data_IF_039970576178
#
_entry.id   IF_039970576178
#
_cell.length_a   1.000
_cell.length_b   1.000
_cell.length_c   1.000
_cell.angle_alpha   90.00
_cell.angle_beta   90.00
_cell.angle_gamma   90.00
#
_symmetry.space_group_name_H-M   'P 1'
#
loop_
_entity.id
_entity.type
_entity.pdbx_description
1 polymer ?
#
# COMPACT_ATOMS: atom_id res chain seq x y z
N UNK A 1 -28.82 -21.65 9.49
CA UNK A 1 -27.93 -20.26 8.82
C UNK A 1 -26.73 -20.46 8.89
N UNK A 2 -25.33 -21.13 9.46
CA UNK A 2 -23.96 -21.32 9.10
C UNK A 2 -23.94 -22.14 8.07
N UNK A 3 -24.84 -23.08 7.76
CA UNK A 3 -24.67 -23.86 6.51
C UNK A 3 -24.92 -23.35 5.40
N UNK A 4 -25.02 -22.00 5.12
CA UNK A 4 -25.73 -21.36 3.67
C UNK A 4 -24.34 -20.41 3.60
N UNK A 5 -23.29 -20.39 4.49
CA UNK A 5 -22.11 -19.55 4.04
C UNK A 5 -21.21 -19.97 2.90
N UNK A 6 -21.05 -21.27 2.94
CA UNK A 6 -20.46 -22.01 1.75
C UNK A 6 -19.15 -22.24 2.59
N UNK A 7 -18.29 -22.97 1.47
CA UNK A 7 -16.69 -23.46 1.93
C UNK A 7 -15.69 -22.88 1.82
N UNK A 8 -16.02 -21.87 1.32
CA UNK A 8 -15.21 -20.82 0.92
C UNK A 8 -15.25 -19.47 1.63
N UNK A 9 -16.00 -19.53 2.67
CA UNK A 9 -16.23 -17.68 3.14
C UNK A 9 -14.65 -17.32 3.98
N UNK A 10 -14.31 -18.83 4.46
CA UNK A 10 -12.90 -18.01 5.57
C UNK A 10 -11.85 -17.86 4.44
N UNK A 11 -11.76 -18.28 3.68
CA UNK A 11 -10.96 -18.07 2.22
C UNK A 11 -11.01 -16.53 1.96
N UNK A 12 -12.22 -16.29 1.66
CA UNK A 12 -12.57 -14.84 1.16
C UNK A 12 -12.50 -13.96 2.30
N UNK A 13 -12.53 -14.10 3.14
CA UNK A 13 -12.83 -13.16 4.14
C UNK A 13 -11.25 -12.84 4.89
N UNK A 14 -10.31 -14.44 5.28
CA UNK A 14 -9.37 -13.77 5.76
C UNK A 14 -8.16 -13.16 4.87
N UNK A 15 -7.47 -11.81 5.62
CA UNK A 15 -6.41 -11.20 5.16
C UNK A 15 -5.47 -11.90 4.37
N UNK A 16 -5.24 -12.80 4.71
CA UNK A 16 -3.85 -13.48 3.73
C UNK A 16 -4.41 -14.47 2.68
N UNK A 17 -5.86 -14.06 2.79
CA UNK A 17 -7.01 -15.12 1.24
C UNK A 17 -6.11 -14.38 -0.11
N UNK A 18 -5.89 -13.22 -0.50
CA UNK A 18 -5.45 -12.95 -1.65
C UNK A 18 -3.96 -13.22 -2.20
N UNK A 19 -3.16 -12.81 -1.02
CA UNK A 19 -2.12 -13.50 -1.15
C UNK A 19 -1.73 -14.71 -1.14
N UNK A 20 -2.39 -15.44 -0.71
CA UNK A 20 -2.42 -17.15 -0.88
C UNK A 20 -3.07 -17.39 -1.86
N UNK A 21 -4.10 -17.04 -2.68
CA UNK A 21 -4.43 -17.14 -3.95
C UNK A 21 -3.44 -17.16 -5.44
N UNK A 22 -3.18 -15.92 -5.21
CA UNK A 22 -1.85 -15.36 -6.03
C UNK A 22 -0.86 -16.29 -5.98
N UNK A 23 -0.42 -16.65 -4.78
CA UNK A 23 0.78 -17.74 -4.43
C UNK A 23 0.59 -19.44 -5.20
N UNK A 24 -0.94 -19.74 -4.73
CA UNK A 24 -1.15 -20.89 -5.50
C UNK A 24 -1.51 -21.03 -6.96
N UNK A 25 -1.96 -19.45 -7.33
CA UNK A 25 -2.46 -19.75 -8.75
C UNK A 25 -1.37 -19.95 -10.07
N UNK A 26 -0.14 -19.03 -9.20
CA UNK A 26 1.11 -18.10 -9.76
C UNK A 26 2.04 -19.49 -9.21
N UNK A 27 2.24 -20.66 -8.45
CA UNK A 27 3.17 -21.49 -8.58
C UNK A 27 4.59 -20.41 -7.48
N UNK A 28 4.16 -19.59 -6.88
CA UNK A 28 5.03 -18.75 -6.13
C UNK A 28 5.61 -19.94 -4.97
N UNK A 29 6.73 -19.58 -5.10
CA UNK A 29 8.04 -20.54 -4.33
C UNK A 29 8.25 -20.04 -3.16
N UNK A 30 8.37 -18.70 -3.01
CA UNK A 30 9.34 -17.66 -1.97
C UNK A 30 7.63 -17.36 -0.84
N UNK A 31 8.48 -16.52 0.36
CA UNK A 31 8.05 -16.63 1.16
C UNK A 31 6.57 -15.39 0.46
N UNK A 32 5.45 -15.99 1.30
CA UNK A 32 3.74 -15.75 0.86
C UNK A 32 3.27 -14.86 2.23
N UNK A 33 3.43 -13.74 2.34
CA UNK A 33 2.83 -12.80 3.76
C UNK A 33 1.58 -11.71 3.00
N UNK A 34 0.98 -11.07 4.37
CA UNK A 34 0.08 -10.22 3.79
C UNK A 34 0.32 -9.27 5.36
N UNK A 35 0.44 -8.02 4.61
CA UNK A 35 0.50 -6.89 6.09
C UNK A 35 -0.29 -5.77 5.78
N UNK A 36 -0.74 -5.19 6.92
CA UNK A 36 -1.75 -4.55 6.92
C UNK A 36 -1.81 -2.82 7.86
N UNK A 37 -1.20 -2.20 6.98
CA UNK A 37 -0.78 -0.67 7.53
C UNK A 37 -1.97 0.46 6.56
N UNK A 38 -3.16 0.57 6.32
CA UNK A 38 -3.91 1.61 6.77
C UNK A 38 -3.51 1.78 4.63
N UNK A 39 -3.38 3.01 4.50
CA UNK A 39 -2.63 3.60 3.69
C UNK A 39 -1.70 3.47 3.22
N UNK A 40 -0.92 3.15 3.77
CA UNK A 40 0.85 2.68 3.61
C UNK A 40 1.02 1.02 3.53
N UNK A 41 0.24 0.81 3.02
CA UNK A 41 0.30 -1.10 3.17
C UNK A 41 1.03 -1.20 1.44
N UNK A 42 0.79 -0.98 0.67
CA UNK A 42 0.97 -0.94 -0.67
C UNK A 42 2.89 -0.43 -0.69
N UNK A 43 3.17 0.59 0.02
CA UNK A 43 4.67 1.12 0.17
C UNK A 43 5.27 -0.06 1.22
N UNK A 44 4.44 -0.31 2.35
CA UNK A 44 5.59 -1.25 3.05
C UNK A 44 5.44 -2.42 1.98
N UNK A 45 4.58 -3.11 0.79
CA UNK A 45 5.16 -4.52 0.36
C UNK A 45 5.82 -4.22 -0.05
N UNK A 46 6.01 -3.37 -0.69
CA UNK A 46 7.19 -2.72 -1.77
C UNK A 46 8.70 -2.97 -1.23
N UNK A 47 8.73 -2.35 -0.13
CA UNK A 47 9.94 -2.22 0.69
C UNK A 47 10.05 -3.80 0.93
N UNK A 48 9.18 -4.20 2.12
CA UNK A 48 9.40 -5.80 1.95
C UNK A 48 9.65 -6.45 1.01
N UNK A 49 9.40 -6.51 -0.05
CA UNK A 49 9.59 -7.25 -1.34
C UNK A 49 11.31 -6.79 -1.84
N UNK A 50 11.55 -5.33 -1.88
CA UNK A 50 12.75 -4.76 -2.60
C UNK A 50 13.71 -5.65 -1.09
N UNK A 51 13.68 -5.41 0.05
CA UNK A 51 14.54 -5.94 0.97
C UNK A 51 14.99 -7.38 1.44
N UNK A 52 13.63 -7.95 0.73
CA UNK A 52 14.26 -9.41 0.39
C UNK A 52 15.24 -9.91 -1.20
N UNK A 53 14.65 -9.22 -2.11
CA UNK A 53 15.67 -9.69 -3.19
C UNK A 53 17.08 -8.55 -3.18
N UNK A 54 17.00 -7.78 -2.49
CA UNK A 54 18.48 -7.39 -2.43
C UNK A 54 19.27 -7.51 -1.45
N UNK A 55 18.90 -8.31 -0.49
CA UNK A 55 19.27 -9.66 0.33
C UNK A 55 19.77 -10.87 0.30
N UNK A 56 19.38 -10.85 -1.25
CA UNK A 56 19.54 -12.58 -1.99
C UNK A 56 18.61 -13.22 -1.55
N UNK A 57 17.42 -13.10 -0.83
CA UNK A 57 16.44 -14.50 -0.41
C UNK A 57 15.69 -14.23 -1.26
N UNK A 58 15.52 -13.83 -2.17
CA UNK A 58 14.60 -13.94 -3.53
C UNK A 58 15.02 -13.83 -4.59
N UNK A 59 15.29 -13.93 -5.91
CA UNK A 59 15.50 -13.31 -7.67
C UNK A 59 14.17 -12.44 -7.51
N UNK A 60 13.21 -12.95 -7.40
CA UNK A 60 11.71 -12.04 -7.80
C UNK A 60 10.78 -12.18 -6.40
N UNK A 61 10.25 -11.04 -6.37
CA UNK A 61 9.15 -10.86 -5.61
C UNK A 61 7.59 -10.40 -6.42
N UNK A 62 6.32 -10.89 -6.35
CA UNK A 62 5.00 -9.77 -6.59
C UNK A 62 5.17 -9.14 -5.24
N UNK A 63 4.64 -8.46 -5.39
CA UNK A 63 4.36 -7.20 -4.26
C UNK A 63 3.10 -6.29 -4.87
N UNK A 64 1.93 -5.85 -4.16
CA UNK A 64 0.93 -5.76 -4.39
C UNK A 64 0.07 -4.79 -3.02
N UNK A 65 -0.76 -4.40 -3.55
CA UNK A 65 -1.94 -3.73 -2.77
C UNK A 65 -3.44 -3.71 -3.70
N UNK A 66 -4.28 -3.71 -2.54
CA UNK A 66 -5.67 -4.08 -3.04
C UNK A 66 -6.51 -3.36 -1.75
N UNK A 67 -7.68 -2.44 -2.25
CA UNK A 67 -8.61 -2.10 -1.33
C UNK A 67 -9.92 -2.09 -1.80
N UNK A 68 -10.82 -2.29 -1.31
CA UNK A 68 -12.28 -2.33 -1.14
C UNK A 68 -12.99 -1.21 -0.92
N UNK A 69 -14.29 -1.23 -1.95
CA UNK A 69 -14.89 0.08 -1.78
C UNK A 69 -16.72 -0.28 -1.29
N UNK A 70 -16.97 -1.19 -0.22
CA UNK A 70 -18.24 -1.61 0.17
C UNK A 70 -18.57 -0.50 1.02
N UNK A 71 -19.83 -0.49 0.73
CA UNK A 71 -20.52 0.52 1.37
C UNK A 71 -20.52 0.81 3.36
N UNK A 72 -20.40 -0.28 3.69
CA UNK A 72 -19.76 -0.22 5.26
C UNK A 72 -17.79 0.28 5.63
N UNK A 73 -17.51 0.01 4.40
CA UNK A 73 -16.25 1.06 4.67
C UNK A 73 -16.42 2.36 4.32
N UNK A 74 -17.60 3.38 3.48
CA UNK A 74 -17.69 4.23 2.95
C UNK A 74 -18.31 4.81 3.81
N UNK A 75 -19.77 4.34 4.49
CA UNK A 75 -20.43 4.65 5.98
C UNK A 75 -19.30 4.60 7.30
N UNK A 76 -18.25 4.25 7.52
CA UNK A 76 -17.41 3.84 8.30
C UNK A 76 -16.72 5.26 8.39
N UNK A 77 -16.16 5.66 7.16
CA UNK A 77 -15.27 7.04 7.05
C UNK A 77 -16.26 8.55 6.80
N UNK A 78 -17.31 7.87 6.15
CA UNK A 78 -18.64 9.47 6.45
C UNK A 78 -19.10 9.70 7.72
N UNK A 79 -19.22 8.25 8.96
CA UNK A 79 -19.58 8.66 10.30
C UNK A 79 -18.21 9.17 10.78
N UNK A 80 -16.84 9.18 10.73
CA UNK A 80 -15.92 9.63 11.06
C UNK A 80 -15.53 11.61 10.52
N UNK A 81 -16.81 11.44 9.82
CA UNK A 81 -16.84 12.95 9.36
C UNK A 81 -15.48 13.85 8.26
N UNK A 82 -15.17 12.71 7.76
CA UNK A 82 -13.89 13.06 6.86
C UNK A 82 -14.26 12.88 5.47
N UNK A 83 -14.98 12.58 4.94
CA UNK A 83 -15.72 13.06 3.93
C UNK A 83 -15.88 14.41 2.68
N UNK A 84 -15.50 14.21 1.42
CA UNK A 84 -15.99 15.20 0.97
C UNK A 84 -17.39 15.50 0.71
N UNK A 85 -18.22 16.89 0.76
CA UNK A 85 -19.54 16.81 0.02
C UNK A 85 -19.25 18.01 -0.63
N UNK A 86 -18.47 18.73 -0.99
CA UNK A 86 -18.20 20.26 -1.51
C UNK A 86 -18.32 19.96 -3.32
N UNK A 87 -18.25 18.46 -3.86
CA UNK A 87 -17.96 18.27 -5.29
C UNK A 87 -19.06 17.41 -5.66
N UNK A 88 -19.94 17.48 -5.12
CA UNK A 88 -20.90 16.24 -5.40
C UNK A 88 -21.71 16.52 -7.14
N UNK A 89 -21.86 17.78 -7.69
CA UNK A 89 -22.43 18.67 -8.56
C UNK A 89 -20.86 18.37 -9.84
N UNK A 90 -19.62 18.19 -9.25
CA UNK A 90 -18.60 18.28 -10.27
C UNK A 90 -17.15 17.35 -9.56
N UNK A 91 -17.85 16.05 -9.51
CA UNK A 91 -16.86 15.33 -8.87
C UNK A 91 -15.49 15.07 -9.49
N UNK A 92 -15.38 15.49 -10.63
CA UNK A 92 -13.91 15.38 -11.08
C UNK A 92 -12.95 16.50 -10.40
N UNK A 93 -13.23 17.26 -9.87
CA UNK A 93 -12.74 18.22 -8.62
C UNK A 93 -12.79 17.70 -7.31
N UNK A 94 -13.11 16.94 -6.76
CA UNK A 94 -13.38 16.31 -5.58
C UNK A 94 -11.94 15.70 -5.02
N UNK A 95 -11.57 15.08 -5.84
CA UNK A 95 -10.23 14.93 -4.89
C UNK A 95 -8.58 15.64 -5.36
N UNK A 96 -8.48 16.31 -4.35
CA UNK A 96 -7.41 17.74 -4.47
C UNK A 96 -6.79 17.13 -3.24
N UNK A 97 -5.80 16.47 -3.46
CA UNK A 97 -4.53 16.04 -2.35
C UNK A 97 -3.71 17.30 -2.44
N UNK A 98 -3.13 17.81 -1.25
CA UNK A 98 -2.38 18.80 -1.13
C UNK A 98 -2.67 19.61 -1.18
N UNK A 99 -3.81 20.50 -2.23
CA UNK A 99 -4.41 21.66 -2.04
C UNK A 99 -4.69 22.27 -0.47
N UNK A 100 -5.10 23.44 -0.84
CA UNK A 100 -5.65 24.01 0.20
C UNK A 100 -6.98 24.61 0.60
N UNK A 101 -7.78 23.72 -0.96
CA UNK A 101 -9.16 23.95 -0.75
C UNK A 101 -9.63 22.21 -0.48
N UNK A 102 -8.76 21.20 -0.37
CA UNK A 102 -9.06 20.31 0.46
C UNK A 102 -9.80 19.90 1.18
N UNK A 103 -11.02 19.04 0.84
CA UNK A 103 -11.98 19.07 2.00
C UNK A 103 -12.33 18.27 2.83
N UNK A 104 -11.72 16.85 1.99
CA UNK A 104 -12.20 15.47 2.66
C UNK A 104 -11.65 14.11 1.66
N UNK A 105 -12.12 13.24 1.92
CA UNK A 105 -11.95 12.24 0.87
C UNK A 105 -12.71 12.15 0.06
N UNK A 106 -12.34 11.22 -0.77
CA UNK A 106 -13.13 10.97 -2.19
C UNK A 106 -12.93 9.23 -1.69
N UNK A 107 -14.05 8.23 -1.66
CA UNK A 107 -13.85 7.00 -1.49
C UNK A 107 -13.03 6.59 -2.88
N UNK A 108 -12.70 5.51 -2.98
CA UNK A 108 -12.13 4.16 -4.29
C UNK A 108 -12.02 3.10 -3.85
N UNK A 109 -11.61 2.28 -4.66
CA UNK A 109 -11.51 0.82 -4.98
C UNK A 109 -10.21 1.06 -5.76
N UNK A 110 -9.63 -0.20 -5.76
CA UNK A 110 -8.44 -0.37 -6.80
C UNK A 110 -7.60 -1.71 -6.24
N UNK A 111 -6.85 -2.17 -6.94
CA UNK A 111 -5.59 -3.13 -7.49
C UNK A 111 -4.36 -2.85 -8.17
N UNK A 112 -3.25 -2.91 -7.52
CA UNK A 112 -1.78 -2.68 -8.26
C UNK A 112 -0.57 -3.59 -7.89
N UNK A 113 -0.13 -4.29 -8.47
CA UNK A 113 0.75 -5.03 -8.24
C UNK A 113 2.80 -4.53 -8.98
N UNK A 114 3.55 -4.85 -8.65
CA UNK A 114 4.47 -5.34 -9.29
C UNK A 114 5.46 -5.88 -8.55
N UNK A 115 6.23 -6.63 -9.59
CA UNK A 115 7.36 -7.14 -10.18
C UNK A 115 8.94 -7.02 -9.68
N UNK A 116 8.90 -6.84 -8.48
CA UNK A 116 10.78 -6.61 -8.17
C UNK A 116 11.54 -7.60 -8.49
N UNK A 117 12.46 -7.43 -9.15
CA UNK A 117 13.73 -8.76 -9.62
C UNK A 117 15.20 -7.89 -9.09
N UNK A 118 16.23 -8.44 -8.76
CA UNK A 118 17.72 -8.32 -9.17
C UNK A 118 17.48 -7.90 -10.76
N UNK A 119 18.91 -7.18 -10.60
CA UNK A 119 19.19 -6.58 -12.01
C UNK A 119 19.63 -7.92 -12.70
N UNK A 120 20.14 -8.27 -11.77
CA UNK A 120 20.92 -9.37 -12.84
C UNK A 120 20.51 -10.24 -13.34
N UNK A 121 19.19 -10.63 -13.03
CA UNK A 121 18.09 -11.56 -13.74
C UNK A 121 17.28 -11.15 -14.62
N UNK A 122 16.78 -9.80 -14.48
CA UNK A 122 16.13 -8.62 -15.40
C UNK A 122 16.79 -8.71 -16.28
N UNK A 123 18.28 -8.55 -16.54
CA UNK A 123 19.24 -8.39 -17.90
C UNK A 123 19.32 -9.64 -18.74
N UNK A 124 19.29 -10.74 -17.77
CA UNK A 124 19.54 -11.92 -18.13
C UNK A 124 18.16 -12.24 -19.86
N UNK A 125 16.68 -12.20 -18.43
CA UNK A 125 15.97 -12.32 -19.62
C UNK A 125 15.31 -11.20 -20.04
N UNK A 126 16.41 -10.65 -20.77
CA UNK A 126 16.01 -8.94 -21.57
C UNK A 126 14.10 -8.86 -21.21
N UNK A 127 14.18 -8.34 -19.73
CA UNK A 127 12.80 -7.99 -19.09
C UNK A 127 13.27 -6.61 -19.84
N UNK A 128 11.44 -6.06 -19.99
CA UNK A 128 11.29 -4.57 -19.78
C UNK A 128 11.58 -3.87 -18.47
N UNK A 129 12.80 -3.01 -17.88
CA UNK A 129 13.02 -2.30 -16.50
C UNK A 129 12.38 -0.93 -16.56
N UNK A 130 11.41 -0.87 -15.72
CA UNK A 130 10.22 0.52 -15.87
C UNK A 130 11.09 1.28 -14.69
N UNK A 131 11.75 1.16 -13.58
CA UNK A 131 12.73 1.77 -12.44
C UNK A 131 13.29 0.84 -11.69
N UNK A 132 14.58 1.67 -11.41
CA UNK A 132 14.87 0.97 -10.12
C UNK A 132 14.48 1.35 -8.69
N UNK A 133 14.79 0.23 -7.61
CA UNK A 133 14.23 1.05 -6.53
C UNK A 133 15.22 1.21 -5.55
N UNK A 134 15.89 2.31 -5.07
CA UNK A 134 17.07 2.58 -4.78
C UNK A 134 16.56 2.63 -2.90
N UNK A 135 15.77 2.76 -2.51
CA UNK A 135 15.96 2.78 -0.79
C UNK A 135 14.23 3.16 -0.47
N UNK A 136 14.42 3.12 0.62
CA UNK A 136 12.57 3.66 1.17
C UNK A 136 13.06 3.92 3.14
N UNK A 137 12.09 3.38 3.46
CA UNK A 137 11.74 3.53 4.75
C UNK A 137 10.78 3.69 5.41
N UNK A 138 10.44 2.98 6.80
CA UNK A 138 8.74 2.41 7.43
C UNK A 138 9.30 3.07 8.63
N UNK A 139 8.28 4.42 9.23
CA UNK A 139 8.26 4.38 10.58
C UNK A 139 7.25 4.78 11.44
N UNK A 140 6.45 4.52 12.84
CA UNK A 140 5.50 4.98 13.05
C UNK A 140 5.71 6.27 13.24
N UNK A 141 3.98 7.04 12.89
CA UNK A 141 4.04 8.13 13.34
C UNK A 141 3.49 8.44 14.53
N UNK A 142 3.17 7.38 15.73
CA UNK A 142 3.09 7.08 16.89
C UNK A 142 1.71 8.29 17.40
N UNK A 143 1.10 8.44 18.73
CA UNK A 143 0.52 8.75 18.81
C UNK A 143 0.68 10.30 19.13
N UNK A 144 -0.32 10.92 18.62
CA UNK A 144 0.43 12.70 18.74
C UNK A 144 -0.71 13.43 19.91
N UNK A 145 -0.46 14.06 21.16
CA UNK A 145 -1.21 14.66 21.86
C UNK A 145 -2.36 15.63 21.32
N UNK A 146 -3.33 14.87 22.06
CA UNK A 146 -4.96 15.83 21.17
C UNK A 146 -5.35 15.38 19.68
N UNK A 147 -4.51 14.47 19.36
CA UNK A 147 -4.78 13.93 17.66
C UNK A 147 -5.78 12.36 18.05
N UNK A 148 -6.26 12.34 16.98
CA UNK A 148 -6.75 11.04 16.52
C UNK A 148 -5.66 10.13 16.11
N UNK A 149 -6.01 8.64 15.77
CA UNK A 149 -5.31 7.67 15.05
C UNK A 149 -4.70 8.26 13.91
N UNK A 150 -5.86 8.80 13.39
CA UNK A 150 -5.30 9.20 11.85
C UNK A 150 -4.83 10.48 11.43
N UNK A 151 -4.35 11.24 12.66
CA UNK A 151 -4.03 12.67 12.87
C UNK A 151 -2.74 12.26 12.34
N UNK A 152 -2.05 12.85 11.28
CA UNK A 152 -0.13 13.31 10.53
C UNK A 152 0.37 13.28 11.37
N UNK A 153 1.27 13.05 12.21
CA UNK A 153 2.43 13.37 12.79
C UNK A 153 3.48 14.30 12.17
N UNK A 154 3.69 14.98 11.96
CA UNK A 154 4.37 15.88 10.58
C UNK A 154 6.00 15.87 10.72
N UNK A 155 6.71 15.58 11.99
CA UNK A 155 8.06 15.02 12.54
C UNK A 155 8.35 13.94 11.92
N UNK A 156 7.31 13.13 12.35
CA UNK A 156 7.63 11.36 12.08
C UNK A 156 7.65 11.38 10.09
N UNK A 157 6.54 11.84 9.73
CA UNK A 157 6.68 11.96 8.07
C UNK A 157 7.63 12.83 7.86
N UNK A 158 8.36 13.67 8.58
CA UNK A 158 9.56 14.17 7.99
C UNK A 158 10.62 13.51 8.05
N UNK A 159 10.91 12.95 9.26
CA UNK A 159 11.97 11.65 9.29
C UNK A 159 11.73 10.49 8.88
N UNK A 160 10.94 10.15 8.27
CA UNK A 160 10.52 8.91 7.49
C UNK A 160 11.14 9.58 6.09
N UNK A 161 10.87 10.84 5.70
CA UNK A 161 11.38 11.23 3.89
C UNK A 161 13.01 11.50 3.72
N UNK A 162 13.45 12.18 4.90
CA UNK A 162 14.53 12.13 5.27
C UNK A 162 15.37 10.63 4.96
N UNK A 163 14.88 9.86 6.03
CA UNK A 163 15.42 8.52 6.08
C UNK A 163 15.51 7.55 4.75
N UNK A 164 14.64 7.77 4.14
CA UNK A 164 14.48 6.83 3.11
C UNK A 164 15.44 7.78 2.01
N UNK A 165 15.73 8.94 1.48
CA UNK A 165 16.39 9.43 1.18
C UNK A 165 17.87 8.97 1.48
N UNK A 166 18.36 9.06 2.60
CA UNK A 166 19.53 8.35 3.04
C UNK A 166 19.53 7.05 2.74
N UNK A 167 18.57 6.38 3.03
CA UNK A 167 18.78 4.86 2.35
C UNK A 167 18.49 4.84 1.02
N UNK A 168 18.30 5.83 -0.11
CA UNK A 168 18.48 5.69 -1.26
C UNK A 168 19.83 6.64 -2.06
N UNK A 169 20.79 7.09 -0.60
CA UNK A 169 21.46 8.06 -1.13
C UNK A 169 20.95 8.81 -2.12
N UNK A 170 20.31 9.49 -1.68
CA UNK A 170 19.71 11.00 -2.92
C UNK A 170 19.60 12.25 -2.25
N UNK A 171 19.42 13.37 -2.65
CA UNK A 171 19.25 14.57 -2.28
C UNK A 171 17.89 14.97 -2.46
N UNK A 172 17.75 15.66 -1.96
CA UNK A 172 16.27 16.65 -2.02
C UNK A 172 16.07 17.63 -3.42
N UNK A 173 17.18 17.69 -3.66
CA UNK A 173 17.61 18.31 -5.19
C UNK A 173 17.68 17.43 -6.58
N UNK A 174 17.35 16.40 -6.31
CA UNK A 174 17.60 15.27 -7.27
C UNK A 174 16.14 14.26 -7.47
#
# INVERSE_FOLDING_TARGET
KVRRLGSTVVLQTMASGISAYLGGILGLGNQVTTNSSACSTGTEALLMGFERVQSGKALRMLVGSCSDDGAYIWGGFDAMRVMTYKHNETPEKGSKPMSSEASGFVPGSGAGALVLESLESALERKATIYAEVLGGNINSGGQRSGGTLTAPNSKAVQKCIIDAMKDANTKSTE
#
